data_IF_980884957225
#
_entry.id   IF_980884957225
#
_cell.length_a   1.000
_cell.length_b   1.000
_cell.length_c   1.000
_cell.angle_alpha   90.00
_cell.angle_beta   90.00
_cell.angle_gamma   90.00
#
_symmetry.space_group_name_H-M   'P 1'
#
loop_
_entity.id
_entity.type
_entity.pdbx_description
1 polymer ?
#
# COMPACT_ATOMS: atom_id res chain seq x y z
N UNK A 1 3.84 -22.49 21.03
CA UNK A 1 4.51 -21.43 21.12
C UNK A 1 5.26 -22.02 20.32
N UNK A 2 5.44 -21.80 18.90
CA UNK A 2 6.21 -22.45 17.31
C UNK A 2 7.30 -22.00 17.77
N UNK A 3 8.52 -23.03 17.97
CA UNK A 3 10.04 -22.34 18.15
C UNK A 3 10.52 -22.10 16.40
N UNK A 4 10.40 -20.93 16.27
CA UNK A 4 10.92 -20.02 14.89
C UNK A 4 12.20 -19.60 14.50
N UNK A 5 13.57 -20.32 15.92
CA UNK A 5 14.70 -19.86 15.50
C UNK A 5 15.63 -20.91 14.44
N UNK A 6 15.09 -21.61 13.55
CA UNK A 6 15.09 -22.24 12.42
C UNK A 6 14.85 -21.73 11.35
N UNK A 7 14.01 -20.66 11.05
CA UNK A 7 13.60 -20.20 10.13
C UNK A 7 14.32 -18.73 9.56
N UNK A 8 14.96 -18.99 8.71
CA UNK A 8 15.32 -17.41 8.33
C UNK A 8 14.92 -16.18 8.66
N UNK A 9 15.83 -15.36 8.72
CA UNK A 9 14.89 -13.78 8.76
C UNK A 9 14.00 -13.69 7.53
N UNK A 10 12.78 -13.26 8.25
CA UNK A 10 11.54 -13.05 7.48
C UNK A 10 11.93 -11.98 6.42
N UNK A 11 11.36 -12.01 5.03
CA UNK A 11 11.24 -11.35 4.14
C UNK A 11 10.76 -9.75 4.20
N UNK A 12 9.37 -9.86 4.93
CA UNK A 12 9.09 -8.89 5.38
C UNK A 12 8.99 -8.90 6.62
N UNK A 13 9.40 -7.55 7.42
CA UNK A 13 9.15 -7.55 8.96
C UNK A 13 7.84 -6.90 9.30
N UNK A 14 7.08 -7.58 9.95
CA UNK A 14 6.17 -6.98 10.82
C UNK A 14 6.19 -6.04 11.57
N UNK A 15 7.31 -5.48 11.93
CA UNK A 15 7.46 -4.36 13.11
C UNK A 15 7.92 -3.18 11.95
N UNK A 16 7.71 -3.14 10.76
CA UNK A 16 7.37 -2.28 10.04
C UNK A 16 6.46 -1.83 9.14
N UNK A 17 5.48 -3.19 9.20
CA UNK A 17 4.01 -3.00 9.10
C UNK A 17 3.55 -1.26 9.98
N UNK A 18 3.33 -0.45 8.29
CA UNK A 18 2.70 1.22 8.90
C UNK A 18 1.20 1.50 8.50
N UNK A 19 0.59 0.37 7.63
CA UNK A 19 -0.80 0.77 6.97
C UNK A 19 -1.33 -0.19 6.72
N UNK A 20 -2.57 -0.45 6.86
CA UNK A 20 -3.93 -1.60 5.83
C UNK A 20 -4.73 -0.84 5.20
N UNK A 21 -4.46 -0.79 3.46
CA UNK A 21 -5.15 -0.12 2.34
C UNK A 21 -6.38 -0.45 2.50
N UNK A 22 -7.42 0.02 2.12
CA UNK A 22 -8.79 -0.64 1.88
C UNK A 22 -9.48 0.47 0.81
N UNK A 23 -10.21 -0.27 -0.17
CA UNK A 23 -10.48 0.06 -1.67
C UNK A 23 -11.82 0.56 -0.76
N UNK A 24 -12.19 1.81 -1.43
CA UNK A 24 -13.78 2.41 -0.94
C UNK A 24 -14.48 2.81 -2.61
N UNK A 25 -15.64 2.64 -2.71
CA UNK A 25 -16.66 3.42 -3.41
C UNK A 25 -16.69 4.97 -3.84
N UNK A 26 -16.41 5.39 -2.01
CA UNK A 26 -16.44 6.69 -1.76
C UNK A 26 -15.83 6.83 -0.80
N UNK A 27 -14.98 7.81 -0.66
CA UNK A 27 -13.75 8.17 0.55
C UNK A 27 -14.64 9.17 1.44
N UNK A 28 -15.58 10.03 1.23
CA UNK A 28 -16.08 10.97 2.22
C UNK A 28 -16.88 10.30 3.24
N UNK A 29 -17.78 9.26 2.57
CA UNK A 29 -18.35 8.34 3.52
C UNK A 29 -17.91 7.48 4.18
N UNK A 30 -16.86 6.72 3.69
CA UNK A 30 -15.90 5.95 4.28
C UNK A 30 -15.13 6.94 4.73
N UNK A 31 -15.18 7.86 5.10
CA UNK A 31 -14.03 8.39 6.51
C UNK A 31 -15.13 8.87 7.88
N UNK A 32 -16.41 9.70 7.27
CA UNK A 32 -17.42 9.61 7.94
C UNK A 32 -18.01 8.33 8.94
N UNK A 33 -18.34 6.85 8.38
CA UNK A 33 -18.33 5.82 8.80
C UNK A 33 -17.33 5.22 9.88
N UNK A 34 -15.99 5.27 9.84
CA UNK A 34 -15.07 4.53 9.97
C UNK A 34 -14.96 5.93 11.28
N UNK A 35 -15.08 7.29 11.36
CA UNK A 35 -14.91 8.08 12.11
C UNK A 35 -15.61 7.94 13.35
N UNK A 36 -17.15 7.73 13.15
CA UNK A 36 -18.44 7.62 13.91
C UNK A 36 -17.83 6.17 14.68
N UNK A 37 -17.56 5.31 14.13
CA UNK A 37 -17.29 3.51 14.46
C UNK A 37 -15.87 3.93 15.34
N UNK A 38 -14.81 3.76 14.95
CA UNK A 38 -14.05 3.92 15.49
C UNK A 38 -13.01 5.26 16.41
N UNK A 39 -13.77 6.40 16.31
CA UNK A 39 -13.10 7.30 16.58
C UNK A 39 -11.94 7.85 16.11
N UNK A 40 -11.75 7.32 15.07
CA UNK A 40 -10.45 7.82 13.99
C UNK A 40 -10.53 9.29 13.52
N UNK A 41 -9.46 10.48 13.21
CA UNK A 41 -9.25 11.20 12.12
C UNK A 41 -8.38 10.88 10.83
N UNK A 42 -9.05 11.46 10.15
CA UNK A 42 -8.05 11.45 8.70
C UNK A 42 -7.39 12.61 8.36
N UNK A 43 -6.02 12.53 7.65
CA UNK A 43 -5.42 13.75 6.78
C UNK A 43 -6.15 13.58 5.51
N UNK A 44 -5.90 15.81 5.26
CA UNK A 44 -7.05 15.81 3.81
C UNK A 44 -6.04 15.05 2.89
N UNK A 45 -7.41 14.87 2.43
CA UNK A 45 -6.90 13.65 0.74
C UNK A 45 -5.78 13.93 0.16
N UNK A 46 -5.31 13.50 -0.71
CA UNK A 46 -4.70 13.91 -1.29
C UNK A 46 -4.90 12.35 -2.67
N UNK A 47 -4.99 13.99 -3.86
CA UNK A 47 -4.92 13.06 -5.19
C UNK A 47 -3.70 12.81 -5.82
N UNK A 48 -3.34 11.94 -6.36
CA UNK A 48 -2.38 11.04 -6.93
C UNK A 48 -2.57 10.63 -8.55
N UNK A 49 -1.75 11.40 -9.59
CA UNK A 49 -1.66 10.86 -10.74
C UNK A 49 -0.69 9.43 -10.55
N UNK A 50 -1.17 8.44 -10.17
CA UNK A 50 -0.23 7.50 -9.58
C UNK A 50 0.31 6.62 -11.18
N UNK A 51 1.59 6.90 -11.86
CA UNK A 51 2.23 6.26 -13.03
C UNK A 51 2.59 4.54 -12.16
N UNK A 52 2.02 4.35 -12.54
CA UNK A 52 2.58 2.43 -12.59
C UNK A 52 2.45 1.53 -13.46
N UNK A 53 3.73 0.21 -13.16
CA UNK A 53 3.99 -0.48 -14.28
C UNK A 53 3.12 -2.15 -13.92
N UNK A 54 2.58 -2.76 -14.87
CA UNK A 54 1.77 -3.87 -14.57
C UNK A 54 2.18 -4.99 -15.36
N UNK A 55 2.42 -6.31 -14.90
CA UNK A 55 2.84 -7.67 -15.86
C UNK A 55 2.00 -7.48 -16.51
N UNK A 56 2.66 -7.98 -18.22
CA UNK A 56 2.11 -7.80 -19.24
C UNK A 56 1.56 -7.13 -20.30
N UNK A 57 0.73 -5.45 -19.39
CA UNK A 57 0.33 -4.63 -19.72
C UNK A 57 1.33 -3.51 -19.99
N UNK A 58 2.71 -3.04 -19.61
CA UNK A 58 2.66 -2.10 -19.27
C UNK A 58 3.01 -0.57 -18.05
N UNK A 59 3.01 0.49 -18.61
CA UNK A 59 3.16 1.20 -17.53
C UNK A 59 1.28 1.97 -18.15
N UNK A 60 0.91 2.13 -17.43
CA UNK A 60 -0.63 3.47 -17.12
C UNK A 60 -0.30 3.94 -15.61
N UNK A 61 -1.06 5.07 -15.97
CA UNK A 61 -1.23 6.08 -15.36
C UNK A 61 -3.04 5.70 -14.47
N UNK A 62 -3.24 5.76 -13.06
CA UNK A 62 -4.28 5.84 -12.36
C UNK A 62 -4.71 7.14 -11.55
N UNK A 63 -5.65 7.54 -11.56
CA UNK A 63 -6.17 8.95 -10.92
C UNK A 63 -6.59 8.17 -9.78
N UNK A 64 -5.70 8.01 -8.54
CA UNK A 64 -5.71 7.64 -7.30
C UNK A 64 -5.87 8.88 -6.04
N UNK A 65 -7.35 8.82 -5.37
CA UNK A 65 -7.46 9.72 -3.96
C UNK A 65 -7.08 8.74 -2.70
N UNK A 66 -6.03 9.01 -2.06
CA UNK A 66 -5.96 8.61 -0.68
C UNK A 66 -6.01 9.40 0.46
N UNK A 67 -6.21 8.64 1.99
CA UNK A 67 -6.47 9.37 2.65
C UNK A 67 -6.09 8.30 3.99
N UNK A 68 -5.35 8.84 5.17
CA UNK A 68 -4.83 7.88 6.18
C UNK A 68 -5.66 8.42 7.13
N UNK A 69 -5.56 7.40 7.89
CA UNK A 69 -6.00 8.00 9.73
C UNK A 69 -4.54 8.47 10.17
N UNK A 70 -4.49 9.57 10.93
CA UNK A 70 -3.67 10.11 11.92
C UNK A 70 -3.31 9.25 12.94
N UNK A 71 -3.79 8.45 13.75
CA UNK A 71 -3.87 7.60 14.42
C UNK A 71 -3.23 6.39 14.03
N UNK A 72 -2.01 6.26 14.69
CA UNK A 72 -0.95 5.11 14.61
C UNK A 72 -0.74 4.05 15.58
N UNK A 73 0.02 3.36 15.56
CA UNK A 73 1.49 3.37 14.65
C UNK A 73 0.94 2.61 13.49
N UNK A 74 0.10 1.66 13.41
CA UNK A 74 -0.27 1.22 12.34
C UNK A 74 -1.65 1.77 11.60
N UNK A 75 -1.69 2.57 10.45
CA UNK A 75 -2.48 3.62 10.29
C UNK A 75 -4.13 2.74 8.99
N UNK A 76 -4.87 3.04 8.84
CA UNK A 76 -5.75 2.67 8.03
C UNK A 76 -5.88 3.48 6.97
N UNK A 77 -5.11 3.15 5.41
CA UNK A 77 -5.42 4.00 4.11
C UNK A 77 -6.67 3.67 3.29
N UNK A 78 -7.59 4.76 3.13
CA UNK A 78 -8.78 4.64 2.17
C UNK A 78 -8.20 4.94 0.89
N UNK A 79 -8.42 3.92 -0.22
CA UNK A 79 -8.18 4.41 -1.48
C UNK A 79 -9.35 4.61 -2.79
N UNK A 80 -9.49 5.50 -3.08
CA UNK A 80 -10.61 5.86 -3.72
C UNK A 80 -9.68 5.85 -5.58
N UNK A 81 -10.47 5.11 -6.24
CA UNK A 81 -10.09 4.85 -7.83
C UNK A 81 -11.01 5.59 -8.88
N UNK A 82 -10.46 6.08 -10.20
CA UNK A 82 -11.57 5.89 -10.98
C UNK A 82 -12.24 5.00 -11.58
N UNK A 83 -13.57 5.57 -11.85
CA UNK A 83 -14.52 4.37 -12.63
C UNK A 83 -13.27 3.33 -13.82
N UNK A 84 -13.54 2.07 -13.64
CA UNK A 84 -12.57 1.26 -14.47
C UNK A 84 -10.95 1.49 -14.11
N UNK A 85 -10.37 1.49 -12.98
CA UNK A 85 -8.94 1.80 -12.48
C UNK A 85 -8.86 0.16 -11.97
N UNK A 86 -7.58 0.15 -11.75
CA UNK A 86 -6.99 -1.17 -10.51
C UNK A 86 -7.75 -0.63 -9.05
N UNK A 87 -7.93 0.64 -8.85
CA UNK A 87 -8.51 0.49 -7.64
C UNK A 87 -10.22 0.63 -7.48
N UNK A 88 -10.87 0.91 -8.90
CA UNK A 88 -12.33 0.75 -8.80
C UNK A 88 -12.79 -0.15 -8.36
N UNK A 89 -13.96 -0.21 -7.26
CA UNK A 89 -15.01 -1.35 -6.53
C UNK A 89 -16.06 -0.91 -7.05
N UNK A 90 -16.90 -0.90 -7.56
CA UNK A 90 -17.91 -0.73 -8.34
C UNK A 90 -18.94 -2.11 -8.64
N UNK A 91 -17.79 -3.30 -8.47
CA UNK A 91 -18.01 -4.39 -8.95
C UNK A 91 -17.74 -5.42 -7.64
N UNK A 92 -18.20 -4.89 -6.38
CA UNK A 92 -17.96 -5.20 -5.07
C UNK A 92 -16.11 -5.93 -4.72
N UNK A 93 -15.37 -5.21 -5.65
CA UNK A 93 -14.12 -5.43 -4.87
C UNK A 93 -13.47 -3.93 -3.61
N UNK A 94 -14.80 -3.78 -2.75
CA UNK A 94 -14.23 -2.96 -1.49
C UNK A 94 -14.24 -3.95 -0.65
N UNK A 95 -13.26 -2.63 -0.01
CA UNK A 95 -12.50 -3.98 1.53
C UNK A 95 -11.11 -4.08 1.61
N UNK A 96 -10.39 -4.58 2.07
CA UNK A 96 -8.76 -5.02 2.63
C UNK A 96 -8.31 -5.15 1.16
N UNK A 97 -7.53 -4.60 0.88
CA UNK A 97 -6.78 -4.46 -0.51
C UNK A 97 -5.09 -5.23 0.11
N UNK A 98 -4.62 -4.43 1.03
CA UNK A 98 -3.15 -4.77 1.25
C UNK A 98 -2.67 -4.50 2.73
N UNK A 99 -1.88 -5.08 3.03
CA UNK A 99 -0.94 -4.87 4.12
C UNK A 99 0.56 -3.99 3.30
N UNK A 100 0.68 -2.64 3.82
CA UNK A 100 2.27 -1.27 3.70
C UNK A 100 3.14 -2.09 4.39
N UNK A 101 3.66 -2.32 4.33
CA UNK A 101 5.35 -2.76 4.85
C UNK A 101 6.38 -1.69 4.49
N UNK A 102 7.17 -1.10 5.00
CA UNK A 102 8.49 -0.28 5.11
C UNK A 102 9.70 -1.07 4.31
N UNK A 103 9.88 -0.98 3.61
CA UNK A 103 11.30 -1.54 3.11
C UNK A 103 12.70 -1.02 2.48
N UNK A 104 13.79 -1.50 2.52
CA UNK A 104 15.12 -0.57 2.47
C UNK A 104 15.21 -0.41 0.80
N UNK A 105 15.14 -2.22 0.57
CA UNK A 105 15.29 -2.42 -1.13
C UNK A 105 14.42 -3.01 -1.16
N UNK A 106 13.34 -2.47 -2.28
CA UNK A 106 11.69 -2.80 -2.84
C UNK A 106 12.42 -3.82 -3.59
N UNK A 107 13.65 -3.41 -4.67
CA UNK A 107 14.02 -4.65 -5.98
C UNK A 107 14.15 -6.05 -5.26
N UNK A 108 15.11 -5.84 -4.14
CA UNK A 108 15.23 -7.20 -3.56
C UNK A 108 14.41 -7.94 -2.81
N UNK A 109 13.30 -7.43 -1.85
CA UNK A 109 12.24 -7.71 -1.38
C UNK A 109 11.55 -8.09 -2.44
N UNK A 110 11.36 -7.83 -3.41
CA UNK A 110 10.26 -8.53 -4.44
C UNK A 110 11.38 -9.71 -4.98
N UNK A 111 12.36 -9.54 -5.45
CA UNK A 111 13.16 -10.95 -5.66
C UNK A 111 13.01 -12.17 -5.21
N UNK A 112 13.41 -11.41 -3.14
CA UNK A 112 13.16 -12.97 -2.40
C UNK A 112 11.38 -13.40 -2.37
N UNK A 113 10.64 -12.51 -2.22
CA UNK A 113 9.02 -12.81 -2.72
C UNK A 113 8.73 -13.69 -3.90
N UNK A 114 9.45 -13.00 -5.19
CA UNK A 114 9.07 -13.80 -6.49
C UNK A 114 9.88 -15.31 -6.09
N UNK A 115 10.55 -15.56 -5.63
CA UNK A 115 11.13 -16.58 -5.37
C UNK A 115 10.61 -18.13 -4.28
N UNK A 116 9.52 -17.10 -3.50
CA UNK A 116 8.92 -17.85 -2.69
C UNK A 116 7.46 -17.90 -3.34
N UNK A 117 7.62 -17.62 -4.42
CA UNK A 117 6.25 -18.19 -5.48
C UNK A 117 4.78 -16.51 -5.11
N UNK A 118 5.47 -15.34 -4.72
CA UNK A 118 4.68 -14.41 -4.38
C UNK A 118 4.59 -14.08 -5.75
N UNK A 119 3.67 -13.06 -6.69
CA UNK A 119 3.13 -12.21 -7.91
C UNK A 119 2.83 -11.40 -7.44
N UNK A 120 3.79 -10.30 -8.70
CA UNK A 120 3.86 -8.87 -8.50
C UNK A 120 2.52 -8.36 -9.28
N UNK A 121 1.29 -7.76 -8.81
CA UNK A 121 0.40 -7.37 -9.63
C UNK A 121 0.16 -6.00 -10.16
N UNK A 122 1.59 -4.60 -9.68
CA UNK A 122 1.48 -3.66 -9.77
C UNK A 122 2.68 -2.82 -9.32
N UNK A 123 3.64 -2.23 -9.81
CA UNK A 123 5.02 -1.68 -9.54
C UNK A 123 4.64 0.06 -9.52
N UNK A 124 5.54 0.71 -9.20
CA UNK A 124 6.03 1.77 -9.73
C UNK A 124 6.76 1.92 -10.76
N UNK A 125 8.01 0.82 -11.21
CA UNK A 125 8.69 0.50 -12.32
C UNK A 125 8.53 -1.08 -12.52
N UNK A 126 9.46 -1.03 -14.02
CA UNK A 126 9.49 -2.51 -14.19
C UNK A 126 10.38 -3.28 -13.70
N UNK A 127 10.34 -4.13 -13.51
CA UNK A 127 11.26 -5.08 -13.01
C UNK A 127 12.85 -5.22 -12.99
N UNK A 128 12.81 -4.32 -14.55
CA UNK A 128 14.51 -3.79 -15.01
C UNK A 128 15.18 -2.87 -14.62
N UNK A 129 14.08 -2.10 -14.04
CA UNK A 129 14.05 -0.29 -13.37
C UNK A 129 13.93 -0.92 -12.19
N UNK A 130 13.84 -2.33 -11.18
CA UNK A 130 14.03 -2.35 -9.85
C UNK A 130 13.02 -2.33 -8.94
N UNK A 131 11.38 -2.01 -9.59
CA UNK A 131 10.23 -2.22 -9.15
C UNK A 131 9.91 -0.67 -8.98
N UNK A 132 10.67 0.39 -8.91
CA UNK A 132 11.00 1.43 -8.39
C UNK A 132 10.48 1.71 -7.10
N UNK A 133 9.33 2.74 -6.62
CA UNK A 133 9.06 3.23 -4.76
C UNK A 133 8.27 2.22 -4.21
N UNK A 134 7.53 1.17 -5.00
CA UNK A 134 6.59 0.21 -4.49
C UNK A 134 6.28 -0.72 -5.14
N UNK A 135 5.90 -1.94 -4.75
CA UNK A 135 5.12 -2.98 -5.40
C UNK A 135 3.32 -3.27 -5.03
N UNK A 136 2.26 -3.63 -5.29
CA UNK A 136 1.83 -4.94 -5.01
C UNK A 136 2.53 -6.09 -5.07
N UNK A 137 2.38 -7.17 -4.41
CA UNK A 137 2.99 -8.39 -4.51
C UNK A 137 2.01 -9.43 -3.50
N UNK A 138 0.73 -10.13 -4.14
CA UNK A 138 0.42 -11.24 -3.94
C UNK A 138 0.67 -12.34 -3.37
N UNK A 139 1.23 -12.96 -2.37
CA UNK A 139 1.30 -14.35 -1.78
C UNK A 139 0.72 -15.49 -2.35
N UNK A 140 1.15 -16.65 -2.35
CA UNK A 140 -0.24 -17.59 -2.40
C UNK A 140 -0.87 -18.00 -2.26
N UNK A 141 -1.25 -17.81 -1.04
CA UNK A 141 -2.62 -17.76 -0.56
C UNK A 141 -3.79 -17.07 -0.59
N UNK A 142 -3.09 -15.51 -1.43
CA UNK A 142 -3.91 -14.78 -1.36
C UNK A 142 -4.15 -13.33 -0.75
N UNK A 143 -2.71 -13.23 0.56
CA UNK A 143 -2.65 -12.00 0.88
C UNK A 143 -2.17 -11.02 -0.13
N UNK A 144 -2.60 -9.41 -0.42
CA UNK A 144 -1.69 -8.50 -0.74
C UNK A 144 -0.90 -7.82 0.30
N UNK A 145 0.65 -7.44 0.02
CA UNK A 145 1.41 -6.76 0.27
C UNK A 145 1.82 -5.91 -0.78
N UNK A 146 2.31 -4.53 0.22
CA UNK A 146 3.00 -3.36 -0.22
C UNK A 146 4.21 -3.21 0.30
N UNK A 147 5.17 -4.19 -0.34
CA UNK A 147 7.09 -3.08 0.13
C UNK A 147 6.76 -2.11 -0.12
N UNK A 148 7.27 -1.04 0.01
CA UNK A 148 7.16 0.20 -0.19
C UNK A 148 8.42 1.06 0.51
N UNK A 149 9.62 1.74 -0.39
CA UNK A 149 10.52 2.44 -0.18
C UNK A 149 10.70 3.58 1.21
N UNK A 150 10.94 2.67 2.53
CA UNK A 150 11.51 3.83 3.65
C UNK A 150 12.47 4.98 3.14
N UNK A 151 12.91 4.82 1.84
CA UNK A 151 13.87 5.77 1.87
C UNK A 151 13.68 6.95 1.36
N UNK A 152 14.91 7.88 0.93
CA UNK A 152 14.65 9.26 0.41
C UNK A 152 13.92 10.10 1.23
N UNK A 153 13.55 10.42 2.03
CA UNK A 153 12.57 10.89 3.12
C UNK A 153 10.95 10.87 3.02
N UNK A 154 10.65 9.32 3.00
CA UNK A 154 9.58 8.97 2.17
C UNK A 154 8.79 8.46 3.59
N UNK A 155 9.17 7.98 4.55
CA UNK A 155 8.70 7.89 5.79
C UNK A 155 7.75 9.57 6.55
N UNK A 156 9.39 10.15 6.28
CA UNK A 156 9.22 11.55 6.75
C UNK A 156 8.20 12.83 6.31
N UNK A 157 7.98 12.01 5.41
CA UNK A 157 6.83 13.06 4.31
C UNK A 157 5.42 12.33 4.83
N UNK A 158 5.23 10.83 4.88
CA UNK A 158 4.27 10.41 5.75
C UNK A 158 3.52 10.78 7.50
N UNK A 159 4.40 11.16 8.05
CA UNK A 159 4.78 11.52 9.42
C UNK A 159 4.37 12.95 8.97
N UNK A 160 4.91 13.88 8.17
CA UNK A 160 4.43 15.38 8.40
C UNK A 160 3.03 15.33 7.95
N UNK A 161 2.59 14.16 7.16
CA UNK A 161 1.21 14.48 6.68
C UNK A 161 0.37 14.02 7.78
N UNK A 162 0.49 13.04 8.42
CA UNK A 162 -0.18 12.69 9.38
C UNK A 162 -0.11 13.25 10.35
N UNK A 163 0.64 14.45 10.46
CA UNK A 163 0.93 15.55 11.73
C UNK A 163 -0.11 16.66 11.14
N UNK A 164 -0.97 16.73 10.12
CA UNK A 164 -2.03 17.77 9.37
C UNK A 164 -1.21 18.92 8.08
N UNK A 165 -0.23 17.92 7.68
CA UNK A 165 1.30 19.12 6.95
C UNK A 165 0.70 18.54 5.66
N UNK A 166 1.45 18.44 4.27
CA UNK A 166 0.85 18.19 2.97
C UNK A 166 1.53 16.84 2.62
N UNK A 167 1.17 16.05 2.00
CA UNK A 167 1.85 14.91 1.31
C UNK A 167 3.00 15.57 0.31
N UNK A 168 2.79 16.54 -0.19
CA UNK A 168 3.89 16.85 -1.46
C UNK A 168 4.11 17.98 -1.11
#
# INVERSE_FOLDING_TARGET
MTDLSGLGLPTLDWGEVFHMGIRVADLEAAQQELTKAIGVRWTRPAQIPMKAWAPGQGYSTYDLTISFTVEGPVHIELLYGSPGSYYDVRDGGAGLHHIGVWVDDVAKVNQDLVSQGYTVELAGASPEEGYGAFTYVRSPGGVLFEPKSGLHGSKERFERWYAGGSLF
#
